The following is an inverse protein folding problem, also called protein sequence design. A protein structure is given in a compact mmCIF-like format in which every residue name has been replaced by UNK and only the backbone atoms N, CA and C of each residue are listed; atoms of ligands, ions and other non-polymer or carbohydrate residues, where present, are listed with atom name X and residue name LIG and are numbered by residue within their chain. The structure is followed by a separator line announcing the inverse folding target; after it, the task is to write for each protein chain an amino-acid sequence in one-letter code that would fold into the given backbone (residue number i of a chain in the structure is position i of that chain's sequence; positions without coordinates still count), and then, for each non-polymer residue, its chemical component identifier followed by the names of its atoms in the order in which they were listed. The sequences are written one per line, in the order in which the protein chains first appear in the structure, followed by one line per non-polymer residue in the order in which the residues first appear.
data_IF_271505885516
#
_entry.id   IF_271505885516
#
_cell.length_a   1.000
_cell.length_b   1.000
_cell.length_c   1.000
_cell.angle_alpha   90.00
_cell.angle_beta   90.00
_cell.angle_gamma   90.00
#
_symmetry.space_group_name_H-M   'P 1'
#
loop_
_entity.id
_entity.type
_entity.pdbx_description
1 polymer ?
#
# COMPACT_ATOMS: atom_id res chain seq x y z
N UNK A 1 12.84 -14.48 0.83
CA UNK A 1 14.00 -13.62 1.51
C UNK A 1 13.54 -12.82 2.34
N UNK A 2 12.53 -12.12 1.94
CA UNK A 2 12.04 -10.43 2.94
C UNK A 2 11.72 -10.94 4.25
N UNK A 3 11.16 -12.16 4.50
CA UNK A 3 10.48 -12.76 5.86
C UNK A 3 12.13 -12.75 6.77
N UNK A 4 13.08 -13.80 6.25
CA UNK A 4 13.81 -13.69 7.05
C UNK A 4 15.00 -12.53 7.05
N UNK A 5 14.60 -11.62 6.69
CA UNK A 5 15.78 -10.88 6.38
C UNK A 5 15.10 -10.05 7.70
N UNK A 6 13.64 -9.44 7.20
CA UNK A 6 12.64 -8.93 8.45
C UNK A 6 12.98 -9.55 9.82
N UNK A 7 12.93 -11.09 10.02
CA UNK A 7 12.78 -11.76 11.36
C UNK A 7 14.42 -11.30 11.83
N UNK A 8 15.41 -11.30 11.27
CA UNK A 8 16.81 -11.25 11.82
C UNK A 8 17.09 -9.73 11.97
N UNK A 9 16.05 -8.73 11.42
CA UNK A 9 16.24 -7.31 11.53
C UNK A 9 15.27 -6.79 12.62
N UNK A 10 14.09 -7.47 13.27
CA UNK A 10 13.50 -7.28 14.04
C UNK A 10 14.46 -7.69 15.59
N UNK A 11 14.98 -8.75 15.47
CA UNK A 11 15.78 -9.28 16.71
C UNK A 11 16.90 -8.23 16.96
N UNK A 12 17.78 -8.24 15.95
CA UNK A 12 18.71 -7.17 15.84
C UNK A 12 18.71 -5.98 16.79
N UNK A 13 17.13 -5.14 15.74
CA UNK A 13 16.65 -4.01 16.47
C UNK A 13 16.51 -3.84 18.16
N UNK A 14 15.61 -4.86 18.25
CA UNK A 14 15.54 -5.38 20.08
C UNK A 14 16.45 -5.45 20.87
N UNK A 15 17.63 -5.78 20.16
CA UNK A 15 18.62 -5.82 20.90
C UNK A 15 19.54 -4.69 21.22
N UNK A 16 19.41 -3.86 19.98
CA UNK A 16 20.30 -3.08 20.35
C UNK A 16 19.31 -1.20 21.11
N UNK A 17 17.79 -1.80 21.36
CA UNK A 17 17.39 -0.90 22.25
C UNK A 17 17.69 -0.96 23.47
N UNK A 18 17.91 -1.96 23.74
CA UNK A 18 18.31 -2.75 25.34
C UNK A 18 19.21 -1.88 25.34
N UNK A 19 20.57 -2.36 24.29
CA UNK A 19 21.60 -1.44 24.71
C UNK A 19 21.85 0.03 24.58
N UNK A 20 20.68 0.62 23.52
CA UNK A 20 20.61 2.19 23.88
C UNK A 20 20.21 2.43 25.22
N UNK A 21 18.98 1.59 25.93
CA UNK A 21 18.57 1.95 26.86
C UNK A 21 19.47 1.58 28.60
N UNK A 22 20.21 0.92 28.03
CA UNK A 22 21.52 0.72 29.26
C UNK A 22 22.72 1.86 28.95
N UNK A 23 22.36 2.79 28.48
CA UNK A 23 23.27 3.80 28.68
C UNK A 23 23.46 5.02 29.00
N UNK A 24 21.44 4.57 29.85
CA UNK A 24 21.16 6.03 30.72
C UNK A 24 21.19 7.23 30.61
N UNK A 25 21.38 7.68 28.82
CA UNK A 25 21.58 9.14 28.49
C UNK A 25 20.32 9.50 28.95
N UNK A 26 20.20 10.46 29.43
CA UNK A 26 18.72 11.68 29.70
C UNK A 26 18.53 12.78 28.61
N UNK A 27 20.06 12.80 27.74
CA UNK A 27 19.45 13.80 26.63
C UNK A 27 18.84 13.88 25.83
N UNK A 28 17.83 14.28 25.35
CA UNK A 28 16.31 13.54 24.59
C UNK A 28 17.14 14.19 22.92
N UNK A 29 17.58 14.81 22.89
CA UNK A 29 17.75 14.99 20.89
C UNK A 29 19.05 13.55 21.07
N UNK A 30 19.94 13.51 21.50
CA UNK A 30 21.27 12.64 21.53
C UNK A 30 20.29 11.29 21.52
N UNK A 31 19.42 10.88 22.77
CA UNK A 31 18.58 9.26 22.39
C UNK A 31 17.53 9.56 21.26
N UNK A 32 17.28 10.37 20.46
CA UNK A 32 16.42 10.72 19.00
C UNK A 32 17.42 10.57 18.06
N UNK A 33 18.70 10.68 18.19
CA UNK A 33 20.04 10.48 17.11
C UNK A 33 20.49 9.06 16.81
N UNK A 34 20.00 8.48 18.26
CA UNK A 34 20.56 6.95 18.32
C UNK A 34 19.37 5.69 17.64
N UNK A 35 18.03 6.33 18.15
CA UNK A 35 17.30 5.74 17.06
C UNK A 35 17.19 5.85 15.40
N UNK A 36 17.36 7.15 15.25
CA UNK A 36 17.81 7.35 13.85
C UNK A 36 18.85 6.88 13.42
N UNK A 37 19.86 6.34 13.93
CA UNK A 37 21.11 5.95 13.70
C UNK A 37 20.74 4.79 13.70
N UNK A 38 19.67 3.77 14.65
CA UNK A 38 19.51 2.18 14.27
C UNK A 38 18.84 2.18 13.16
N UNK A 39 17.70 2.65 12.97
CA UNK A 39 16.55 2.91 12.40
C UNK A 39 18.11 2.73 10.72
N UNK A 40 18.42 3.64 10.24
CA UNK A 40 19.67 3.63 9.47
C UNK A 40 20.02 2.70 9.15
N UNK A 41 20.95 2.12 9.84
CA UNK A 41 21.44 1.21 9.70
C UNK A 41 21.25 0.27 9.55
N UNK A 42 19.71 0.07 10.30
CA UNK A 42 18.83 -1.46 9.73
C UNK A 42 18.71 -1.53 7.76
N UNK A 43 17.80 -0.08 7.52
CA UNK A 43 17.83 0.76 6.36
C UNK A 43 18.95 -0.08 5.13
N UNK A 44 20.18 0.51 5.61
CA UNK A 44 21.17 0.23 4.85
C UNK A 44 21.90 -1.19 5.08
N UNK A 45 21.47 -1.88 5.71
CA UNK A 45 21.82 -3.62 5.52
C UNK A 45 20.55 -4.26 4.96
N UNK A 46 19.26 -3.48 4.57
CA UNK A 46 18.10 -4.06 4.23
C UNK A 46 18.09 -3.68 2.63
N UNK A 47 18.33 -2.89 2.60
CA UNK A 47 18.26 -2.28 0.89
C UNK A 47 19.16 -2.73 0.04
N UNK A 48 18.73 -2.83 -0.83
CA UNK A 48 19.45 -3.54 -2.57
C UNK A 48 20.64 -2.55 -2.72
N UNK A 49 21.82 -3.37 -2.93
CA UNK A 49 22.87 -2.06 -3.59
C UNK A 49 23.31 -1.57 -4.83
N UNK A 50 22.62 -3.03 -5.68
CA UNK A 50 22.38 -2.89 -6.94
C UNK A 50 21.59 -1.88 -7.99
N UNK A 51 21.41 -1.15 -7.32
CA UNK A 51 20.54 -0.13 -7.67
C UNK A 51 20.61 1.38 -7.13
N UNK A 52 20.64 2.48 -7.74
CA UNK A 52 20.90 3.72 -7.13
C UNK A 52 20.12 4.10 -5.71
N UNK A 53 20.26 3.63 -4.70
CA UNK A 53 19.58 4.25 -3.27
C UNK A 53 20.44 4.14 -2.39
N UNK A 54 20.34 5.07 -1.98
CA UNK A 54 21.04 5.85 -0.58
C UNK A 54 19.95 5.91 0.78
N UNK A 55 19.85 5.86 2.21
CA UNK A 55 19.45 6.42 3.30
C UNK A 55 20.50 7.31 3.34
N UNK A 56 19.81 8.30 3.44
CA UNK A 56 20.23 10.06 4.04
C UNK A 56 19.37 10.53 4.89
N UNK A 57 19.60 11.87 5.81
CA UNK A 57 19.27 12.87 6.90
C UNK A 57 18.88 14.20 5.83
N UNK A 58 18.77 14.72 5.91
CA UNK A 58 18.74 16.38 5.57
C UNK A 58 17.01 16.83 4.99
N UNK A 59 17.22 17.86 4.28
CA UNK A 59 16.07 18.13 3.44
C UNK A 59 15.32 17.95 2.02
N UNK A 60 14.02 18.63 1.75
CA UNK A 60 13.63 18.42 0.87
C UNK A 60 13.63 19.76 -0.25
N UNK A 61 13.66 19.88 -1.37
CA UNK A 61 13.52 20.95 -1.99
C UNK A 61 12.17 20.56 -3.25
N UNK A 62 11.46 21.48 -4.07
CA UNK A 62 10.89 21.48 -5.08
C UNK A 62 11.68 22.33 -5.92
N UNK A 63 10.93 22.32 -7.43
CA UNK A 63 11.75 23.41 -8.60
C UNK A 63 11.45 25.00 -7.92
N UNK A 64 10.55 25.02 -7.33
CA UNK A 64 10.64 26.21 -6.76
C UNK A 64 11.40 27.27 -5.95
N UNK A 65 12.09 26.33 -5.41
CA UNK A 65 12.70 26.76 -4.17
C UNK A 65 12.36 26.48 -2.90
N UNK A 66 11.12 25.80 -2.69
CA UNK A 66 10.61 25.97 -1.41
C UNK A 66 11.26 24.84 -0.68
N UNK A 67 11.58 24.32 0.15
CA UNK A 67 12.05 23.49 1.62
C UNK A 67 11.36 22.65 2.51
N UNK A 68 11.32 21.64 2.89
CA UNK A 68 11.04 21.18 3.92
C UNK A 68 11.41 21.44 5.35
N UNK A 69 10.93 20.78 6.66
CA UNK A 69 12.18 20.89 8.06
C UNK A 69 12.95 19.74 7.73
N UNK A 70 13.93 19.74 8.51
CA UNK A 70 14.71 18.26 8.05
C UNK A 70 13.76 17.23 8.44
N UNK A 71 14.09 16.25 7.84
CA UNK A 71 13.55 14.96 7.92
C UNK A 71 14.88 13.70 8.56
N UNK A 72 14.50 12.95 9.43
CA UNK A 72 15.23 12.09 10.03
C UNK A 72 15.51 10.76 9.55
N UNK A 73 14.89 10.36 8.52
CA UNK A 73 15.52 9.61 7.69
C UNK A 73 14.58 9.10 6.35
N UNK A 74 15.78 8.95 5.42
CA UNK A 74 14.71 9.43 3.37
C UNK A 74 15.44 8.27 2.88
N UNK A 75 14.56 7.45 1.96
CA UNK A 75 15.20 7.06 0.91
C UNK A 75 14.93 7.25 -0.19
N UNK A 76 16.41 7.57 -1.01
CA UNK A 76 16.27 8.72 -2.28
C UNK A 76 17.26 7.74 -3.48
N UNK A 77 17.16 8.75 -4.57
CA UNK A 77 17.80 8.42 -5.55
C UNK A 77 19.04 9.38 -6.32
N UNK A 78 20.13 9.14 -7.02
CA UNK A 78 21.60 9.94 -6.67
C UNK A 78 21.76 10.42 -5.56
N UNK A 79 22.63 11.42 -5.79
CA UNK A 79 23.79 11.90 -4.70
C UNK A 79 23.01 12.82 -3.95
N UNK A 80 22.30 13.97 -4.30
CA UNK A 80 21.71 15.34 -3.55
C UNK A 80 22.81 16.29 -3.09
N UNK A 81 22.68 17.00 -2.53
CA UNK A 81 23.61 17.84 -2.42
C UNK A 81 23.73 18.33 -1.23
N UNK A 82 25.17 18.21 -0.99
CA UNK A 82 25.71 17.35 0.63
C UNK A 82 25.56 18.77 1.30
N UNK A 83 25.35 18.95 2.86
CA UNK A 83 25.46 20.49 3.24
C UNK A 83 26.95 20.43 3.41
N UNK A 84 27.81 21.42 3.44
CA UNK A 84 29.34 21.79 4.53
C UNK A 84 28.97 21.68 5.95
N UNK A 85 30.12 20.62 6.20
CA UNK A 85 30.36 20.29 7.75
C UNK A 85 29.04 19.41 8.57
N UNK A 86 28.51 19.11 8.33
CA UNK A 86 27.85 18.10 8.31
C UNK A 86 27.07 16.73 7.92
N UNK A 87 26.64 15.68 8.02
CA UNK A 87 26.20 14.55 7.34
C UNK A 87 24.50 14.49 7.07
N UNK A 88 23.94 15.69 6.47
CA UNK A 88 23.21 16.09 5.61
C UNK A 88 23.01 16.22 4.72
N UNK A 89 21.74 16.06 3.93
CA UNK A 89 21.77 16.43 2.23
C UNK A 89 20.55 17.21 1.83
N UNK A 90 20.49 18.01 0.89
CA UNK A 90 19.31 18.20 -0.14
C UNK A 90 19.21 18.01 -1.13
N UNK A 91 17.60 17.37 -1.40
CA UNK A 91 17.24 16.37 -2.41
C UNK A 91 16.35 16.92 -2.85
N UNK A 92 16.13 17.21 -4.79
CA UNK A 92 14.96 17.55 -4.56
C UNK A 92 13.57 16.46 -4.69
N UNK A 93 12.86 16.76 -4.39
CA UNK A 93 11.47 16.02 -4.24
C UNK A 93 11.29 14.42 -5.37
N UNK A 94 11.84 14.71 -6.41
CA UNK A 94 11.29 13.80 -7.50
C UNK A 94 12.73 12.59 -7.49
N UNK A 95 13.55 12.99 -6.32
CA UNK A 95 14.38 12.02 -5.85
C UNK A 95 14.05 11.35 -4.90
N UNK A 96 13.21 11.63 -4.32
CA UNK A 96 12.60 10.86 -2.76
C UNK A 96 11.31 9.73 -2.77
N UNK A 97 12.20 9.14 -2.93
CA UNK A 97 11.14 7.27 -2.53
C UNK A 97 10.32 7.10 -1.51
N UNK A 98 11.14 7.85 -0.36
CA UNK A 98 10.62 7.34 1.28
C UNK A 98 11.00 8.69 2.14
N UNK A 99 9.91 8.87 3.22
CA UNK A 99 10.46 9.66 4.18
C UNK A 99 9.99 8.95 5.56
N UNK A 100 10.64 9.12 6.34
CA UNK A 100 10.33 8.17 7.61
C UNK A 100 10.80 9.32 8.82
N UNK A 101 9.68 9.43 9.37
CA UNK A 101 9.74 10.09 10.97
C UNK A 101 10.27 9.36 12.15
N UNK A 102 11.05 9.56 12.93
CA UNK A 102 11.35 8.61 13.77
C UNK A 102 11.30 8.95 14.95
N UNK A 103 10.48 8.13 16.21
CA UNK A 103 10.21 8.44 17.67
C UNK A 103 10.74 7.77 18.16
N UNK A 104 10.91 7.81 19.63
CA UNK A 104 11.62 6.24 20.55
C UNK A 104 10.32 6.19 21.08
N UNK A 105 9.31 7.44 21.31
CA UNK A 105 7.91 6.86 22.12
C UNK A 105 6.89 7.54 21.40
N UNK A 106 6.01 7.04 20.16
CA UNK A 106 4.79 7.36 19.73
C UNK A 106 3.91 7.57 20.54
N UNK A 107 3.55 8.88 20.95
CA UNK A 107 2.21 8.92 21.49
C UNK A 107 1.15 9.98 20.40
N UNK A 108 0.19 10.02 21.23
CA UNK A 108 -0.98 11.26 19.93
C UNK A 108 -0.13 12.35 19.40
N UNK A 109 0.08 12.99 20.35
CA UNK A 109 0.83 14.20 19.86
C UNK A 109 2.00 14.20 19.33
N UNK A 110 3.16 13.11 19.13
CA UNK A 110 3.90 12.95 17.95
C UNK A 110 3.59 12.58 17.29
N UNK A 111 2.67 11.44 17.05
CA UNK A 111 1.81 10.97 15.78
C UNK A 111 1.15 12.00 15.04
N UNK A 112 0.63 12.89 15.59
CA UNK A 112 -0.11 14.42 14.86
C UNK A 112 1.52 15.66 14.62
N UNK A 113 1.78 15.33 14.92
CA UNK A 113 3.16 16.20 14.64
C UNK A 113 4.02 15.66 13.70
N UNK A 114 4.28 14.28 13.44
CA UNK A 114 4.56 13.60 12.32
C UNK A 114 3.78 13.32 11.04
N UNK A 115 2.42 13.03 11.50
CA UNK A 115 1.89 13.84 10.25
C UNK A 115 1.37 15.28 9.33
N UNK A 116 1.56 16.15 10.30
CA UNK A 116 1.73 17.34 9.91
C UNK A 116 3.04 17.93 9.23
N UNK A 117 4.36 16.86 9.72
CA UNK A 117 5.63 17.39 8.54
C UNK A 117 5.65 16.02 7.63
N UNK A 118 4.52 15.24 7.57
CA UNK A 118 4.21 14.31 6.49
C UNK A 118 3.44 15.25 5.17
N UNK A 119 2.44 16.06 5.61
CA UNK A 119 1.78 17.09 5.15
C UNK A 119 2.88 17.90 3.97
N UNK A 120 3.71 18.60 4.86
CA UNK A 120 4.42 19.55 4.24
C UNK A 120 5.81 18.75 2.83
N UNK A 121 5.47 17.90 2.99
CA UNK A 121 6.33 16.71 2.11
C UNK A 121 5.17 16.52 0.61
N UNK A 122 4.12 16.16 1.10
CA UNK A 122 3.40 16.34 0.31
C UNK A 122 2.97 17.72 -0.67
N UNK A 123 2.64 18.93 -0.16
CA UNK A 123 2.97 20.06 -0.52
C UNK A 123 4.20 20.74 -1.40
N UNK A 124 5.49 20.00 -1.13
CA UNK A 124 6.24 20.05 -2.12
C UNK A 124 6.50 19.15 -2.85
N UNK A 125 5.40 17.83 -3.02
CA UNK A 125 5.21 17.48 -4.78
C UNK A 125 4.63 18.16 -5.02
N UNK A 126 3.42 19.08 -4.40
CA UNK A 126 2.02 19.14 -4.96
C UNK A 126 2.98 20.24 -6.17
N UNK A 127 3.74 21.46 -5.67
CA UNK A 127 4.48 22.23 -6.15
C UNK A 127 5.35 21.64 -7.32
N UNK A 128 5.97 20.45 -7.08
CA UNK A 128 6.89 19.46 -8.07
C UNK A 128 5.55 19.60 -9.63
N UNK A 129 4.31 19.07 -8.87
CA UNK A 129 3.77 18.18 -10.01
C UNK A 129 2.81 19.50 -10.61
N UNK A 130 3.13 20.84 -10.39
CA UNK A 130 2.93 21.90 -11.48
C UNK A 130 3.90 22.71 -11.53
N UNK A 131 5.15 22.04 -11.74
CA UNK A 131 6.25 22.77 -12.47
C UNK A 131 6.19 22.15 -13.80
N UNK A 132 6.56 23.17 -14.74
CA UNK A 132 7.36 22.33 -16.06
C UNK A 132 8.33 21.24 -15.73
N UNK A 133 8.95 21.10 -15.27
CA UNK A 133 9.97 19.60 -14.86
C UNK A 133 8.90 18.27 -14.59
N UNK A 134 7.91 18.38 -14.63
CA UNK A 134 6.85 17.08 -14.39
C UNK A 134 6.36 16.86 -15.28
N UNK A 135 7.02 16.31 -16.40
CA UNK A 135 6.01 15.80 -17.44
C UNK A 135 6.52 14.39 -17.52
N UNK A 136 5.05 13.71 -17.79
CA UNK A 136 5.49 11.90 -18.22
C UNK A 136 5.22 11.09 -17.11
N UNK A 137 4.36 10.28 -16.49
CA UNK A 137 3.56 10.00 -15.82
C UNK A 137 3.07 8.53 -15.91
N UNK A 138 3.02 6.79 -16.15
CA UNK A 138 2.08 6.18 -16.16
C UNK A 138 1.39 5.71 -14.87
N UNK A 139 -0.01 5.72 -15.49
CA UNK A 139 -1.09 5.23 -14.36
C UNK A 139 -1.23 3.70 -14.29
N UNK A 140 0.01 2.80 -14.47
CA UNK A 140 0.19 1.49 -14.27
C UNK A 140 -0.40 0.89 -13.31
N UNK A 141 -0.05 1.22 -11.68
CA UNK A 141 0.26 0.42 -10.69
C UNK A 141 -1.39 0.86 -10.42
N UNK A 142 -1.69 2.22 -10.56
CA UNK A 142 -3.15 2.43 -10.05
C UNK A 142 -4.07 2.23 -11.29
N UNK A 143 -4.25 2.02 -11.80
CA UNK A 143 -5.31 1.76 -12.64
C UNK A 143 -5.44 -0.17 -12.69
N UNK A 144 -4.19 -0.64 -12.49
CA UNK A 144 -4.23 -2.27 -12.15
C UNK A 144 -5.51 -2.27 -10.67
N UNK A 145 -4.31 -1.35 -9.98
CA UNK A 145 -5.73 -1.61 -8.40
C UNK A 145 -6.79 -1.27 -8.64
N UNK A 146 -7.01 -0.18 -9.04
CA UNK A 146 -8.60 0.76 -9.22
C UNK A 146 -9.54 -0.46 -10.04
N UNK A 147 -9.12 -0.97 -11.02
CA UNK A 147 -9.53 -2.41 -11.76
C UNK A 147 -9.69 -3.56 -10.49
N UNK A 148 -8.85 -4.02 -10.01
CA UNK A 148 -9.28 -5.41 -9.32
C UNK A 148 -9.89 -4.96 -7.97
N UNK A 149 -10.04 -3.69 -7.16
CA UNK A 149 -10.89 -3.21 -6.07
C UNK A 149 -12.31 -2.96 -6.78
N UNK A 150 -12.57 -2.25 -8.00
CA UNK A 150 -13.93 -1.96 -9.18
C UNK A 150 -13.93 -2.89 -9.53
N UNK A 151 -13.87 -3.71 -10.19
CA UNK A 151 -14.18 -4.78 -11.04
C UNK A 151 -14.37 -4.20 -12.65
N UNK A 152 -13.83 -3.19 -12.52
CA UNK A 152 -14.12 -2.08 -14.15
C UNK A 152 -12.78 -2.13 -14.65
N UNK A 153 -12.60 -2.51 -15.86
CA UNK A 153 -11.38 -2.10 -16.65
C UNK A 153 -10.99 -0.61 -16.10
N UNK A 154 -9.91 -0.09 -16.18
CA UNK A 154 -9.31 1.10 -15.53
C UNK A 154 -9.51 1.67 -17.25
N UNK A 155 -10.28 3.64 -17.16
CA UNK A 155 -10.09 4.30 -18.65
C UNK A 155 -8.31 4.71 -18.15
N UNK A 156 -8.15 4.68 -19.59
CA UNK A 156 -6.61 5.79 -19.91
C UNK A 156 -6.89 7.13 -18.80
N UNK A 157 -5.80 7.30 -18.16
CA UNK A 157 -6.43 8.40 -17.34
C UNK A 157 -6.62 9.76 -18.15
N UNK A 158 -7.20 11.05 -17.19
CA UNK A 158 -7.88 12.06 -18.11
C UNK A 158 -8.57 11.81 -19.23
N UNK A 159 -8.85 10.57 -19.75
CA UNK A 159 -9.78 10.11 -20.56
C UNK A 159 -11.16 10.70 -21.12
N UNK A 160 -11.46 10.57 -22.38
CA UNK A 160 -13.21 10.93 -21.63
C UNK A 160 -13.90 9.79 -21.05
N UNK A 161 -13.57 8.33 -21.39
CA UNK A 161 -14.01 7.39 -20.53
C UNK A 161 -13.80 7.40 -19.13
N UNK A 162 -12.35 8.01 -18.65
CA UNK A 162 -12.18 8.77 -17.42
C UNK A 162 -13.19 9.99 -16.43
N UNK A 163 -13.76 10.62 -17.79
CA UNK A 163 -14.83 11.84 -17.02
C UNK A 163 -16.34 11.21 -17.34
N UNK A 164 -16.54 9.95 -17.86
CA UNK A 164 -17.87 8.63 -17.67
C UNK A 164 -17.68 8.14 -16.27
N UNK A 165 -16.59 7.93 -15.24
CA UNK A 165 -16.51 7.55 -14.52
C UNK A 165 -17.40 8.33 -13.26
N UNK A 166 -18.10 7.45 -12.31
CA UNK A 166 -18.75 8.20 -11.25
C UNK A 166 -17.61 8.93 -10.48
N UNK A 167 -18.36 9.39 -9.23
CA UNK A 167 -17.76 10.81 -8.69
C UNK A 167 -16.59 9.80 -7.76
N UNK A 168 -17.30 8.88 -6.82
CA UNK A 168 -16.55 7.76 -6.03
C UNK A 168 -15.36 7.40 -7.03
N UNK A 169 -15.73 7.00 -8.07
CA UNK A 169 -14.69 6.47 -8.72
C UNK A 169 -13.55 6.85 -9.23
N UNK A 170 -14.16 8.53 -9.61
CA UNK A 170 -13.23 9.19 -9.92
C UNK A 170 -11.71 9.34 -8.84
N UNK A 171 -12.57 9.84 -7.65
CA UNK A 171 -11.62 10.26 -6.42
C UNK A 171 -11.16 8.72 -6.06
N UNK A 172 -11.72 7.90 -6.06
CA UNK A 172 -10.93 6.33 -5.91
C UNK A 172 -9.60 6.27 -6.75
N UNK A 173 -9.39 6.60 -8.22
CA UNK A 173 -8.76 6.32 -9.01
C UNK A 173 -7.70 7.31 -8.75
N UNK A 174 -8.06 8.96 -8.37
CA UNK A 174 -7.40 9.92 -8.80
C UNK A 174 -6.34 9.61 -7.47
N UNK A 175 -7.13 9.55 -6.24
CA UNK A 175 -6.19 8.73 -5.33
C UNK A 175 -5.12 7.87 -4.97
N UNK A 176 -5.27 6.88 -6.27
CA UNK A 176 -4.11 5.27 -6.04
C UNK A 176 -3.31 6.04 -7.15
N UNK A 177 -3.75 7.04 -8.00
CA UNK A 177 -2.73 7.99 -9.13
C UNK A 177 -1.32 8.73 -8.02
N UNK A 178 -2.01 9.47 -6.88
CA UNK A 178 -1.39 10.02 -6.54
C UNK A 178 -0.65 9.19 -5.08
N UNK A 179 -0.82 8.53 -4.59
CA UNK A 179 -0.61 7.49 -3.60
C UNK A 179 1.28 6.38 -4.53
N UNK A 180 0.40 6.31 -5.81
CA UNK A 180 1.64 5.90 -6.27
C UNK A 180 2.84 6.62 -6.70
N UNK A 181 2.72 7.98 -6.99
CA UNK A 181 3.40 9.32 -7.39
C UNK A 181 4.25 9.41 -6.27
N UNK A 182 3.50 9.94 -5.38
CA UNK A 182 4.30 10.70 -3.85
C UNK A 182 5.27 9.62 -3.39
N UNK A 183 6.02 10.59 -2.32
CA UNK A 183 6.81 9.71 -1.33
C UNK A 183 6.39 9.17 -0.81
N UNK A 184 6.41 7.83 -0.12
CA UNK A 184 6.17 7.06 1.08
C UNK A 184 6.58 7.56 2.15
N UNK A 185 5.55 7.65 3.19
CA UNK A 185 5.19 8.59 3.97
C UNK A 185 4.98 7.72 5.31
N UNK A 186 6.21 7.47 6.88
CA UNK A 186 6.06 6.57 7.23
C UNK A 186 6.48 7.08 8.56
N UNK A 187 5.79 6.55 9.64
CA UNK A 187 5.76 7.17 10.99
C UNK A 187 6.24 5.83 12.07
N UNK A 188 7.42 6.16 12.58
CA UNK A 188 7.74 4.86 13.15
C UNK A 188 8.43 5.27 14.44
N UNK A 189 7.71 4.55 15.49
CA UNK A 189 7.58 4.81 16.75
C UNK A 189 8.10 3.63 17.23
N UNK A 190 9.51 3.26 18.16
CA UNK A 190 10.08 1.88 18.58
C UNK A 190 9.01 1.42 19.87
N UNK A 191 8.68 2.91 20.38
CA UNK A 191 7.62 2.52 21.77
C UNK A 191 6.29 2.85 21.16
N UNK A 192 5.21 3.04 22.33
CA UNK A 192 4.25 3.57 22.15
C UNK A 192 3.01 3.37 22.66
N UNK A 193 1.70 3.51 21.85
CA UNK A 193 0.55 2.49 22.30
C UNK A 193 0.75 0.97 22.44
N UNK A 194 0.32 0.73 23.40
CA UNK A 194 0.56 -0.68 23.92
C UNK A 194 -0.05 -1.89 23.40
N UNK A 195 -1.43 -1.64 22.84
CA UNK A 195 -1.92 -2.28 21.88
C UNK A 195 -2.79 -1.96 20.88
N UNK A 196 -3.17 -2.91 19.87
CA UNK A 196 -3.56 -2.41 18.51
C UNK A 196 -4.64 -1.90 18.89
N UNK A 197 -5.37 -1.99 19.69
CA UNK A 197 -6.94 -1.34 19.88
C UNK A 197 -6.71 0.23 19.81
N UNK A 198 -5.52 0.83 21.27
CA UNK A 198 -4.82 1.82 21.96
C UNK A 198 -4.36 2.48 20.07
N UNK A 199 -3.27 1.57 19.67
CA UNK A 199 -2.94 2.73 18.21
C UNK A 199 -4.56 2.84 17.21
N UNK A 200 -5.42 2.18 17.20
CA UNK A 200 -6.45 3.00 16.43
C UNK A 200 -7.52 4.00 17.04
N UNK A 201 -7.69 3.89 17.88
CA UNK A 201 -8.07 4.70 19.50
C UNK A 201 -7.70 6.25 18.84
N UNK A 202 -6.41 5.97 19.03
CA UNK A 202 -5.96 7.42 19.31
C UNK A 202 -5.62 7.90 17.68
N UNK A 203 -5.30 7.04 16.65
CA UNK A 203 -5.52 7.67 14.92
C UNK A 203 -6.95 8.17 14.49
N UNK A 204 -8.18 7.74 15.19
CA UNK A 204 -9.22 8.03 15.18
C UNK A 204 -10.16 9.48 15.73
N UNK A 205 -9.26 9.18 16.88
CA UNK A 205 -9.17 10.43 17.70
C UNK A 205 -8.56 11.62 16.99
N UNK A 206 -7.55 11.02 16.35
CA UNK A 206 -6.73 12.59 15.67
C UNK A 206 -7.65 12.73 14.31
N UNK A 207 -8.00 12.26 13.40
CA UNK A 207 -8.86 12.15 12.48
C UNK A 207 -10.40 12.80 12.80
N UNK A 208 -10.99 12.57 13.91
CA UNK A 208 -12.18 13.18 14.30
C UNK A 208 -12.22 14.25 14.42
N UNK A 209 -11.27 14.92 15.62
CA UNK A 209 -10.63 16.23 15.34
C UNK A 209 -10.34 16.83 14.60
N UNK A 210 -9.92 16.59 13.22
CA UNK A 210 -9.21 17.05 12.31
C UNK A 210 -9.52 17.26 10.41
N UNK A 211 -10.85 15.86 10.78
CA UNK A 211 -11.62 15.91 9.57
C UNK A 211 -11.79 16.54 8.59
N UNK A 212 -12.46 18.12 9.06
CA UNK A 212 -12.45 19.24 8.35
C UNK A 212 -11.82 20.13 8.01
N UNK A 213 -10.43 19.88 8.66
CA UNK A 213 -9.23 20.53 8.40
C UNK A 213 -8.34 20.63 6.83
N UNK A 214 -7.60 21.05 6.92
CA UNK A 214 -6.68 20.68 4.93
C UNK A 214 -5.79 20.03 6.08
N UNK A 215 -5.28 18.94 5.23
CA UNK A 215 -4.36 18.21 5.55
C UNK A 215 -4.71 16.63 6.05
N UNK A 216 -5.65 16.58 6.12
CA UNK A 216 -6.62 15.20 6.83
C UNK A 216 -7.45 14.46 5.77
N UNK A 217 -7.59 14.64 4.57
CA UNK A 217 -7.86 13.48 3.39
C UNK A 217 -7.25 11.87 3.54
N UNK A 218 -8.09 11.76 2.32
CA UNK A 218 -7.12 10.02 2.23
C UNK A 218 -5.79 10.02 1.74
N UNK A 219 -5.84 11.08 1.01
CA UNK A 219 -4.23 11.18 0.45
C UNK A 219 -3.25 11.47 1.86
N UNK A 220 -3.76 12.40 2.41
CA UNK A 220 -2.76 13.17 3.60
C UNK A 220 -2.47 11.34 4.75
N UNK A 221 -3.31 10.59 4.66
CA UNK A 221 -3.13 9.58 5.44
C UNK A 221 -1.82 8.58 5.29
N UNK A 222 -0.59 8.39 6.30
CA UNK A 222 0.59 7.77 6.27
C UNK A 222 0.71 6.49 5.68
N UNK A 223 1.27 6.22 4.29
CA UNK A 223 1.53 4.59 4.07
C UNK A 223 1.47 3.68 5.26
N UNK A 224 2.54 3.72 6.20
CA UNK A 224 2.73 2.97 7.32
C UNK A 224 3.07 3.91 8.53
N UNK A 225 2.59 3.55 9.93
CA UNK A 225 2.44 3.68 10.94
C UNK A 225 2.93 3.13 12.26
N UNK A 226 4.14 2.77 12.65
CA UNK A 226 4.36 1.77 13.57
C UNK A 226 4.53 2.38 14.97
N UNK A 227 3.80 1.74 15.90
CA UNK A 227 3.93 1.89 17.04
C UNK A 227 4.09 0.60 18.43
N UNK A 228 5.40 0.02 18.75
CA UNK A 228 5.46 -0.32 19.87
C UNK A 228 5.05 -2.06 19.32
N UNK A 229 5.45 -2.02 17.86
CA UNK A 229 5.07 -3.82 17.15
C UNK A 229 3.69 -3.98 16.55
N UNK A 230 2.75 -2.74 16.87
CA UNK A 230 1.65 -2.93 16.24
C UNK A 230 2.04 -1.82 14.91
N UNK A 231 0.98 -1.82 13.75
CA UNK A 231 1.08 -1.14 12.71
C UNK A 231 -0.28 -0.40 11.90
N UNK A 232 -0.51 0.63 11.65
CA UNK A 232 -1.67 1.08 10.86
C UNK A 232 -0.91 0.78 9.41
N UNK A 233 -1.36 0.27 8.52
CA UNK A 233 -1.21 0.40 7.00
C UNK A 233 -1.70 0.38 5.76
N UNK A 234 -1.65 1.49 5.59
CA UNK A 234 -2.44 1.64 3.96
C UNK A 234 -2.76 0.41 2.56
N UNK A 235 -3.92 0.30 2.85
CA UNK A 235 -4.62 -1.07 1.72
C UNK A 235 -4.85 0.41 0.44
N UNK A 236 -3.37 0.70 -0.43
CA UNK A 236 -3.75 1.52 -2.15
C UNK A 236 -3.19 0.35 -2.88
N UNK A 237 -3.14 -0.63 -2.73
CA UNK A 237 -2.87 -1.95 -3.32
C UNK A 237 -1.25 -2.32 -3.68
N UNK A 238 -0.50 -1.65 -3.03
CA UNK A 238 0.99 -0.95 -3.08
C UNK A 238 1.75 -1.26 -2.25
N UNK A 239 1.76 -2.38 -0.91
CA UNK A 239 1.12 -3.48 -1.66
C UNK A 239 0.10 -4.17 -0.93
N UNK A 240 -0.68 -3.54 -0.16
CA UNK A 240 -1.66 -3.92 0.44
C UNK A 240 -2.84 -3.45 -0.37
N UNK A 241 -3.87 -4.45 -0.74
CA UNK A 241 -5.30 -4.35 -1.14
C UNK A 241 -6.35 -4.42 -0.30
N UNK A 242 -7.33 -3.79 -0.39
CA UNK A 242 -8.83 -3.67 0.21
C UNK A 242 -9.64 -3.56 -0.80
N UNK A 243 -10.84 -3.89 -0.53
CA UNK A 243 -12.28 -3.94 -1.32
C UNK A 243 -12.88 -2.70 -1.26
N UNK A 244 -13.83 -2.54 -2.54
CA UNK A 244 -15.03 -1.56 -2.65
C UNK A 244 -16.12 -2.09 -2.06
N UNK A 245 -16.85 -1.53 -1.06
CA UNK A 245 -18.26 -2.39 -0.55
C UNK A 245 -19.22 -1.93 -1.45
N UNK A 246 -20.58 -2.27 -1.62
CA UNK A 246 -21.48 -2.25 -2.40
C UNK A 246 -21.63 -0.79 -2.49
N UNK A 247 -21.63 -0.59 -0.92
CA UNK A 247 -22.30 0.90 -0.86
C UNK A 247 -21.11 2.10 -1.21
N UNK A 248 -19.67 1.54 -1.92
CA UNK A 248 -19.07 2.47 -2.18
C UNK A 248 -18.04 3.15 -1.32
N UNK A 249 -17.71 1.92 -0.32
CA UNK A 249 -16.69 2.63 0.96
C UNK A 249 -15.66 1.84 0.24
N UNK A 250 -14.76 2.46 0.17
CA UNK A 250 -13.03 2.07 -0.14
C UNK A 250 -12.61 2.21 1.45
N UNK A 251 -11.78 0.03 1.65
CA UNK A 251 -11.13 0.36 2.82
C UNK A 251 -9.99 0.73 2.89
N UNK A 252 -9.52 1.74 3.34
CA UNK A 252 -8.10 2.64 2.80
C UNK A 252 -7.37 2.36 4.00
N UNK A 253 -7.27 1.91 5.11
CA UNK A 253 -6.38 1.85 6.07
C UNK A 253 -6.83 0.46 7.41
N UNK A 254 -5.81 -0.04 7.59
CA UNK A 254 -6.18 -1.33 8.29
C UNK A 254 -5.26 -1.52 9.44
N UNK A 255 -5.19 -2.36 10.18
CA UNK A 255 -3.80 -2.09 11.84
C UNK A 255 -3.53 -3.80 11.57
N UNK A 256 -2.58 -4.45 12.53
CA UNK A 256 -1.78 -4.95 12.28
C UNK A 256 -0.89 -5.45 13.38
N UNK A 257 -1.12 -6.59 13.79
CA UNK A 257 -0.15 -7.09 15.09
C UNK A 257 1.50 -7.64 13.93
N UNK A 258 1.32 -7.88 12.84
CA UNK A 258 2.42 -8.33 12.25
C UNK A 258 3.50 -8.22 12.43
N UNK A 259 4.96 -8.75 12.36
CA UNK A 259 5.95 -7.73 12.27
C UNK A 259 6.44 -6.95 11.43
N UNK A 260 6.24 -5.21 12.07
CA UNK A 260 6.56 -3.95 11.06
C UNK A 260 7.70 -3.86 10.49
N UNK A 261 8.45 -4.42 10.99
CA UNK A 261 9.63 -4.35 9.88
C UNK A 261 9.63 -5.10 8.56
N UNK A 262 8.57 -6.38 8.47
CA UNK A 262 8.37 -6.85 7.38
C UNK A 262 7.45 -6.15 6.79
N UNK A 263 6.34 -5.19 6.98
CA UNK A 263 5.53 -4.44 6.60
C UNK A 263 6.35 -3.31 6.06
N UNK A 264 7.49 -2.69 6.56
CA UNK A 264 8.37 -1.75 6.47
C UNK A 264 8.95 -2.22 5.20
N UNK A 265 9.50 -2.78 4.97
CA UNK A 265 10.76 -3.52 4.17
C UNK A 265 9.50 -3.91 2.75
N UNK A 266 8.23 -4.50 2.55
CA UNK A 266 7.50 -4.49 1.31
C UNK A 266 6.77 -3.61 1.13
N UNK A 267 6.61 -2.40 1.38
CA UNK A 267 6.03 -0.90 1.25
C UNK A 267 7.58 -0.76 0.57
N UNK A 268 8.33 -0.38 1.21
CA UNK A 268 9.65 0.04 0.40
C UNK A 268 9.92 -0.75 -0.82
N UNK A 269 10.17 -2.42 -0.69
CA UNK A 269 10.58 -2.63 -1.76
C UNK A 269 9.63 -2.91 -3.27
N UNK A 270 8.41 -2.68 -3.14
CA UNK A 270 7.32 -2.38 -3.74
C UNK A 270 7.34 -0.71 -4.18
N UNK A 271 7.45 0.21 -3.79
CA UNK A 271 7.65 1.25 -4.25
C UNK A 271 9.25 1.50 -5.11
N UNK A 272 10.37 0.59 -4.88
CA UNK A 272 11.31 1.10 -5.33
C UNK A 272 11.33 -0.27 -7.19
N UNK A 273 10.66 -1.40 -7.06
CA UNK A 273 10.05 -2.23 -8.29
C UNK A 273 9.51 -1.20 -9.12
N UNK A 274 8.24 -0.57 -8.33
CA UNK A 274 7.43 0.62 -9.28
C UNK A 274 8.17 2.03 -9.87
N UNK A 275 8.57 2.34 -9.30
CA UNK A 275 10.19 3.57 -9.51
C UNK A 275 11.34 2.79 -10.44
N UNK A 276 11.58 1.46 -10.47
CA UNK A 276 12.69 1.20 -11.42
C UNK A 276 12.64 0.39 -12.32
N UNK A 277 11.16 0.05 -12.09
CA UNK A 277 10.33 -0.94 -13.31
C UNK A 277 10.89 -2.54 -13.05
N UNK A 278 11.34 -2.86 -12.06
CA UNK A 278 12.23 -4.03 -11.51
C UNK A 278 11.13 -4.94 -10.92
N UNK A 279 12.07 -6.24 -10.80
CA UNK A 279 11.39 -7.04 -9.62
C UNK A 279 12.50 -7.93 -8.82
N UNK A 280 11.92 -7.97 -7.51
CA UNK A 280 13.10 -8.31 -6.56
C UNK A 280 12.25 -10.28 -6.55
N UNK A 281 12.92 -10.51 -5.75
CA UNK A 281 12.98 -11.59 -5.17
C UNK A 281 12.45 -11.98 -3.85
N UNK A 282 10.87 -11.67 -3.84
CA UNK A 282 10.08 -11.99 -2.42
C UNK A 282 10.71 -13.31 -2.27
N UNK A 283 11.25 -14.80 -2.52
CA UNK A 283 10.77 -15.47 -2.34
C UNK A 283 9.73 -16.38 -2.28
N UNK A 284 9.06 -17.48 -1.64
CA UNK A 284 8.13 -18.36 -0.96
C UNK A 284 6.83 -17.49 -1.20
N UNK A 285 6.86 -16.64 -0.32
CA UNK A 285 5.82 -15.38 -0.26
C UNK A 285 4.16 -16.31 -0.34
N UNK A 286 4.07 -17.17 0.38
CA UNK A 286 3.30 -18.22 0.79
C UNK A 286 2.49 -17.60 2.25
N UNK A 287 2.97 -16.56 2.94
CA UNK A 287 2.61 -16.20 4.09
C UNK A 287 1.88 -14.59 4.08
N UNK A 288 0.58 -14.53 4.66
CA UNK A 288 -0.34 -13.20 4.88
C UNK A 288 -0.38 -12.74 6.14
N UNK A 289 -0.44 -11.36 6.00
CA UNK A 289 -0.46 -10.41 7.52
C UNK A 289 -2.04 -10.71 7.51
N UNK A 290 -2.38 -10.92 8.53
CA UNK A 290 -4.11 -10.95 9.45
C UNK A 290 -4.14 -9.39 9.28
N UNK A 291 -4.65 -8.65 8.62
CA UNK A 291 -5.17 -7.05 8.66
C UNK A 291 -6.17 -7.41 9.38
N UNK A 292 -6.55 -6.44 9.58
CA UNK A 292 -7.99 -5.70 10.10
C UNK A 292 -8.73 -4.52 9.61
N UNK A 293 -9.79 -4.29 9.23
CA UNK A 293 -9.47 -3.33 8.52
C UNK A 293 -10.07 -1.80 9.11
N UNK A 294 -9.67 -1.08 9.28
CA UNK A 294 -9.37 0.01 9.97
C UNK A 294 -10.60 1.27 9.94
N UNK A 295 -10.21 2.12 8.15
CA UNK A 295 -11.01 3.40 8.05
C UNK A 295 -11.44 2.26 6.74
N UNK A 296 -12.68 3.19 6.44
CA UNK A 296 -13.25 3.11 4.96
C UNK A 296 -13.54 4.73 4.68
N UNK A 297 -13.56 5.12 3.42
CA UNK A 297 -13.69 6.35 2.79
C UNK A 297 -14.16 6.23 1.26
N UNK A 298 -15.25 7.48 1.25
CA UNK A 298 -15.95 7.27 0.07
C UNK A 298 -16.36 8.95 -0.38
N UNK A 299 -16.11 9.15 -2.21
CA UNK A 299 -16.03 10.54 -2.17
C UNK A 299 -17.67 11.18 -1.58
N UNK A 300 -17.56 12.82 -1.26
CA UNK A 300 -18.93 13.41 -0.61
C UNK A 300 -18.51 14.21 -1.59
N UNK A 301 -19.34 15.17 -1.66
CA UNK A 301 -19.97 16.09 -2.50
C UNK A 301 -21.37 16.90 -2.13
N UNK A 302 -21.18 17.94 -1.90
CA UNK A 302 -22.15 19.07 -1.55
C UNK A 302 -21.81 20.34 -2.46
N UNK A 303 -22.98 21.15 -2.53
CA UNK A 303 -22.85 22.51 -3.40
C UNK A 303 -21.02 23.44 -2.98
N UNK A 304 -20.37 22.68 -1.49
CA UNK A 304 -19.55 23.88 -1.06
C UNK A 304 -18.32 23.15 -1.21
N UNK A 305 -18.37 22.03 -1.18
CA UNK A 305 -17.39 21.16 -0.38
C UNK A 305 -16.94 19.60 -1.36
N UNK A 306 -15.82 19.50 -1.96
CA UNK A 306 -15.71 18.13 -2.18
C UNK A 306 -14.78 17.33 -1.62
N UNK A 307 -14.82 16.49 -1.15
CA UNK A 307 -13.57 15.75 -0.29
C UNK A 307 -14.31 14.69 -0.18
N UNK A 308 -13.99 13.93 0.78
CA UNK A 308 -14.11 12.46 1.48
C UNK A 308 -15.01 12.45 3.28
N UNK A 309 -15.53 11.71 2.75
CA UNK A 309 -16.76 10.87 4.13
C UNK A 309 -15.56 9.66 4.43
N UNK A 310 -15.37 9.67 6.08
CA UNK A 310 -15.00 8.45 6.44
C UNK A 310 -15.59 7.90 7.27
N UNK A 311 -15.41 6.67 7.80
CA UNK A 311 -16.31 5.49 8.16
C UNK A 311 -14.97 4.75 9.25
N UNK A 312 -15.02 4.89 10.72
CA UNK A 312 -14.08 4.17 11.08
C UNK A 312 -14.64 2.99 11.92
N UNK A 313 -14.46 1.73 11.49
CA UNK A 313 -14.78 0.29 12.13
C UNK A 313 -13.85 0.39 14.01
N UNK A 314 -15.08 0.10 14.27
CA UNK A 314 -14.03 -0.09 15.71
C UNK A 314 -14.70 -1.36 16.55
N UNK A 315 -14.13 -2.79 15.85
CA UNK A 315 -14.23 -3.63 16.67
C UNK A 315 -14.35 -3.86 18.36
N UNK A 316 -14.57 -4.79 18.78
CA UNK A 316 -14.45 -5.36 20.41
C UNK A 316 -13.19 -5.42 20.64
N UNK A 317 -12.47 -4.27 21.69
CA UNK A 317 -11.02 -4.86 22.27
C UNK A 317 -10.58 -6.57 22.11
N UNK A 318 -11.26 -7.07 22.51
CA UNK A 318 -11.07 -8.76 22.73
C UNK A 318 -10.71 -9.51 21.82
N UNK A 319 -10.88 -8.71 20.27
CA UNK A 319 -10.80 -9.75 18.42
C UNK A 319 -9.45 -9.60 18.99
N UNK A 320 -8.74 -8.80 19.35
CA UNK A 320 -6.96 -7.99 18.94
C UNK A 320 -6.06 -8.99 20.06
N UNK A 321 -6.81 -9.75 20.76
CA UNK A 321 -6.15 -10.36 22.15
C UNK A 321 -6.18 -11.85 21.27
N UNK A 322 -4.42 -12.10 21.45
CA UNK A 322 -3.89 -13.62 21.22
C UNK A 322 -4.50 -13.89 19.70
N UNK A 323 -5.04 -12.79 18.38
CA UNK A 323 -5.00 -13.03 16.73
C UNK A 323 -3.87 -13.72 16.39
N UNK A 324 -3.66 -14.53 15.60
CA UNK A 324 -2.66 -14.85 15.02
C UNK A 324 -2.31 -13.51 13.85
N UNK A 325 -1.12 -13.59 13.85
CA UNK A 325 -0.38 -12.26 13.26
C UNK A 325 -0.46 -12.80 11.42
N UNK A 326 -0.39 -13.77 11.59
CA UNK A 326 -0.02 -14.46 9.76
C UNK A 326 -0.83 -15.24 9.82
N UNK A 327 -1.30 -15.78 8.32
CA UNK A 327 -1.64 -16.96 7.58
C UNK A 327 -1.36 -17.36 6.60
N UNK A 328 -1.82 -18.90 6.01
CA UNK A 328 -1.14 -19.24 4.83
C UNK A 328 -1.83 -18.25 3.64
N UNK A 329 -1.25 -17.78 2.72
CA UNK A 329 -1.80 -17.97 1.31
C UNK A 329 -1.88 -18.93 0.41
N UNK A 330 -3.31 -19.24 0.38
CA UNK A 330 -4.25 -19.76 -0.80
C UNK A 330 -4.84 -19.15 -1.79
N UNK A 331 -4.75 -20.03 -2.89
CA UNK A 331 -5.44 -19.56 -4.01
C UNK A 331 -6.87 -19.18 -3.78
N UNK A 332 -7.96 -18.59 -4.24
CA UNK A 332 -9.15 -18.66 -4.43
C UNK A 332 -9.55 -19.51 -4.75
N UNK A 333 -10.63 -20.42 -4.31
CA UNK A 333 -11.39 -21.39 -4.75
C UNK A 333 -12.88 -20.35 -4.90
N UNK A 334 -13.47 -20.97 -6.46
CA UNK A 334 -14.18 -20.20 -7.24
C UNK A 334 -15.27 -21.23 -7.89
N UNK A 335 -16.69 -21.05 -8.36
CA UNK A 335 -17.18 -21.69 -8.91
C UNK A 335 -16.99 -22.51 -10.28
N UNK A 336 -17.31 -23.68 -10.82
CA UNK A 336 -16.97 -24.02 -12.28
C UNK A 336 -17.20 -23.20 -13.08
N UNK A 337 -18.12 -22.22 -13.07
CA UNK A 337 -18.80 -21.34 -14.26
C UNK A 337 -17.87 -20.32 -14.72
N UNK A 338 -17.12 -19.39 -13.11
CA UNK A 338 -15.81 -18.57 -13.43
C UNK A 338 -14.22 -19.44 -13.56
N UNK A 339 -14.10 -20.54 -13.31
CA UNK A 339 -13.13 -21.46 -14.00
C UNK A 339 -13.47 -21.39 -14.82
N UNK A 340 -13.98 -22.21 -15.73
CA UNK A 340 -14.47 -22.04 -16.96
C UNK A 340 -14.41 -20.48 -17.93
N UNK A 341 -15.05 -19.72 -17.32
CA UNK A 341 -14.73 -18.47 -17.45
C UNK A 341 -12.80 -18.21 -18.13
N UNK A 342 -12.56 -18.71 -17.06
CA UNK A 342 -10.97 -17.97 -16.63
C UNK A 342 -9.77 -19.33 -17.65
N UNK A 343 -10.24 -20.19 -18.02
CA UNK A 343 -10.18 -21.35 -19.27
C UNK A 343 -9.98 -20.80 -20.59
N UNK A 344 -11.27 -19.95 -20.70
CA UNK A 344 -11.64 -19.20 -22.16
C UNK A 344 -11.09 -17.93 -22.12
N UNK A 345 -10.86 -17.39 -20.99
CA UNK A 345 -9.85 -15.83 -21.09
C UNK A 345 -8.60 -16.37 -21.77
N UNK A 346 -7.99 -16.97 -20.95
CA UNK A 346 -6.63 -17.55 -21.10
C UNK A 346 -6.36 -18.12 -22.83
N UNK A 347 -7.74 -18.62 -23.46
CA UNK A 347 -7.38 -19.40 -24.36
C UNK A 347 -7.56 -18.29 -25.59
N UNK A 348 -8.16 -17.03 -25.29
CA UNK A 348 -8.22 -16.08 -26.13
C UNK A 348 -6.67 -14.69 -26.41
N UNK A 349 -6.46 -14.84 -27.88
CA UNK A 349 -4.77 -14.21 -28.01
C UNK A 349 -4.94 -12.63 -27.46
N UNK A 350 -6.06 -11.99 -27.57
CA UNK A 350 -6.49 -10.70 -26.95
C UNK A 350 -6.15 -10.79 -25.31
N UNK A 351 -6.80 -11.37 -25.05
CA UNK A 351 -6.70 -11.30 -23.37
C UNK A 351 -8.13 -10.98 -23.31
N UNK A 352 -8.43 -10.43 -24.45
CA UNK A 352 -10.22 -10.13 -23.95
C UNK A 352 -11.15 -11.09 -24.84
N UNK A 353 -12.78 -11.14 -24.05
CA UNK A 353 -13.33 -12.28 -23.61
C UNK A 353 -14.96 -11.64 -24.43
N UNK A 354 -15.27 -11.12 -25.15
CA UNK A 354 -16.36 -10.30 -25.50
C UNK A 354 -17.72 -10.86 -25.22
N UNK A 355 -18.74 -10.04 -24.74
CA UNK A 355 -19.76 -10.68 -24.65
C UNK A 355 -20.84 -11.25 -25.43
N UNK A 356 -20.52 -11.18 -26.56
CA UNK A 356 -21.34 -11.85 -27.95
C UNK A 356 -20.34 -13.02 -28.42
N UNK A 357 -19.13 -13.25 -27.32
CA UNK A 357 -18.65 -14.74 -28.24
C UNK A 357 -19.10 -16.22 -27.64
N UNK A 358 -19.67 -16.83 -28.88
CA UNK A 358 -20.50 -17.55 -28.86
C UNK A 358 -20.07 -18.81 -27.99
N UNK A 359 -18.47 -19.22 -27.37
CA UNK A 359 -18.24 -19.80 -26.57
C UNK A 359 -18.56 -19.06 -24.94
N UNK A 360 -18.67 -17.80 -24.94
CA UNK A 360 -19.29 -17.36 -23.81
C UNK A 360 -21.03 -17.78 -23.45
N UNK A 361 -21.36 -17.88 -24.46
CA UNK A 361 -23.14 -17.88 -24.95
C UNK A 361 -23.25 -19.36 -24.48
N UNK A 362 -22.50 -20.09 -25.26
CA UNK A 362 -22.71 -21.35 -24.41
C UNK A 362 -22.67 -22.04 -23.05
N UNK A 363 -20.98 -21.04 -22.61
CA UNK A 363 -21.00 -21.61 -20.89
C UNK A 363 -22.20 -21.19 -19.79
N UNK A 364 -22.79 -19.95 -20.49
CA UNK A 364 -24.53 -19.07 -20.05
C UNK A 364 -25.01 -20.20 -20.41
N UNK A 365 -25.12 -20.85 -21.24
CA UNK A 365 -26.50 -21.80 -20.92
C UNK A 365 -26.00 -23.07 -20.35
N UNK A 366 -24.73 -23.64 -20.40
CA UNK A 366 -24.40 -24.93 -19.82
C UNK A 366 -25.17 -24.47 -18.01
N UNK A 367 -24.77 -23.48 -17.49
CA UNK A 367 -24.87 -23.11 -16.14
C UNK A 367 -25.90 -22.56 -15.95
N UNK A 368 -26.89 -22.16 -16.75
CA UNK A 368 -28.26 -21.64 -16.94
C UNK A 368 -28.00 -20.21 -15.91
N UNK A 369 -26.73 -19.60 -16.20
CA UNK A 369 -26.61 -18.27 -15.77
C UNK A 369 -26.74 -16.59 -16.62
N UNK A 370 -27.40 -16.00 -16.33
CA UNK A 370 -27.36 -14.55 -17.00
C UNK A 370 -26.06 -14.15 -17.28
N UNK A 371 -25.69 -13.32 -18.02
CA UNK A 371 -24.66 -12.44 -18.04
C UNK A 371 -23.76 -11.91 -16.47
N UNK A 372 -25.14 -11.37 -16.36
CA UNK A 372 -25.28 -10.20 -15.05
C UNK A 372 -24.83 -11.25 -13.89
N UNK A 373 -25.42 -12.32 -13.70
CA UNK A 373 -24.69 -12.83 -12.60
C UNK A 373 -23.35 -13.39 -12.73
N UNK A 374 -23.18 -14.00 -13.82
CA UNK A 374 -21.45 -14.28 -14.13
C UNK A 374 -20.97 -13.14 -14.03
N UNK A 375 -21.36 -11.94 -14.33
CA UNK A 375 -20.13 -10.62 -14.37
C UNK A 375 -20.19 -10.40 -12.30
N UNK A 376 -21.15 -10.98 -11.79
CA UNK A 376 -20.83 -10.46 -10.21
C UNK A 376 -20.15 -11.76 -9.70
N UNK A 377 -20.29 -12.84 -9.89
CA UNK A 377 -19.10 -14.11 -9.73
C UNK A 377 -17.46 -13.90 -10.23
N UNK A 378 -17.64 -13.19 -11.74
CA UNK A 378 -16.12 -13.28 -12.31
C UNK A 378 -15.71 -12.10 -11.55
N UNK A 379 -15.98 -10.67 -11.31
CA UNK A 379 -15.32 -10.09 -10.39
C UNK A 379 -15.10 -9.93 -9.11
N UNK A 380 -15.88 -10.77 -8.72
CA UNK A 380 -15.89 -11.17 -7.08
C UNK A 380 -14.55 -11.59 -6.51
N UNK A 381 -13.82 -12.16 -7.91
CA UNK A 381 -12.41 -12.93 -7.91
C UNK A 381 -11.35 -11.71 -7.92
N UNK A 382 -11.73 -10.51 -8.36
CA UNK A 382 -10.91 -9.39 -8.14
C UNK A 382 -9.69 -9.63 -8.84
N UNK A 383 -9.44 -10.65 -10.19
CA UNK A 383 -8.34 -10.94 -10.93
C UNK A 383 -9.49 -10.86 -12.43
N UNK A 384 -10.65 -10.78 -12.68
CA UNK A 384 -11.22 -10.59 -13.79
C UNK A 384 -11.78 -9.50 -13.81
N UNK A 385 -11.86 -8.65 -14.57
CA UNK A 385 -12.79 -7.42 -14.83
C UNK A 385 -13.32 -7.59 -16.29
N UNK A 386 -14.35 -6.05 -15.72
CA UNK A 386 -15.49 -5.91 -17.19
C UNK A 386 -15.29 -4.26 -17.70
N UNK A 387 -15.36 -4.32 -19.19
CA UNK A 387 -15.23 -2.90 -20.10
C UNK A 387 -17.15 -3.11 -20.32
N UNK A 388 -17.05 -2.32 -21.37
CA UNK A 388 -18.27 -2.16 -22.28
C UNK A 388 -18.64 -3.43 -23.24
N UNK A 389 -17.52 -4.19 -23.35
CA UNK A 389 -17.77 -5.12 -24.72
C UNK A 389 -17.13 -6.48 -23.95
N UNK A 390 -16.82 -6.71 -22.93
CA UNK A 390 -16.67 -8.09 -22.19
C UNK A 390 -15.62 -8.00 -21.54
N UNK A 391 -15.39 -9.54 -20.64
CA UNK A 391 -14.37 -9.71 -19.73
C UNK A 391 -12.89 -9.41 -19.82
N UNK A 392 -12.05 -9.47 -18.92
CA UNK A 392 -10.55 -9.22 -19.00
C UNK A 392 -9.99 -9.77 -18.03
N UNK A 393 -9.03 -10.12 -18.28
CA UNK A 393 -7.83 -10.46 -16.40
C UNK A 393 -6.97 -8.92 -16.23
N UNK A 394 -6.87 -8.88 -15.04
CA UNK A 394 -6.38 -7.69 -14.74
C UNK A 394 -5.25 -8.36 -14.47
N UNK A 395 -4.67 -9.47 -14.69
CA UNK A 395 -3.50 -9.76 -14.24
C UNK A 395 -2.82 -11.45 -15.21
N UNK A 396 -1.45 -11.95 -14.86
CA UNK A 396 -1.43 -13.13 -15.22
C UNK A 396 -2.30 -14.08 -13.83
N UNK A 397 -3.24 -15.36 -14.91
CA UNK A 397 -3.90 -15.87 -13.93
C UNK A 397 -3.53 -17.24 -13.99
N UNK A 398 -2.80 -17.73 -12.36
CA UNK A 398 -2.82 -18.95 -12.42
C UNK A 398 -3.90 -19.65 -11.66
N UNK A 399 -4.01 -20.84 -12.55
CA UNK A 399 -5.28 -22.02 -12.04
C UNK A 399 -5.22 -23.02 -12.35
N UNK A 400 -5.71 -23.88 -11.45
CA UNK A 400 -5.69 -25.06 -11.69
C UNK A 400 -7.18 -25.76 -11.06
N UNK A 401 -7.50 -27.59 -11.41
CA UNK A 401 -8.14 -28.49 -10.78
C UNK A 401 -7.22 -29.01 -9.54
N UNK A 402 -7.60 -28.87 -8.32
CA UNK A 402 -6.94 -29.37 -7.02
C UNK A 402 -7.74 -29.72 -5.76
N UNK A 403 -7.77 -31.57 -5.54
CA UNK A 403 -8.46 -32.29 -4.94
C UNK A 403 -10.05 -31.90 -5.25
N UNK A 404 -10.63 -31.70 -6.30
CA UNK A 404 -12.30 -31.89 -6.59
C UNK A 404 -12.63 -30.09 -6.69
N UNK A 405 -11.52 -29.44 -6.19
CA UNK A 405 -11.55 -27.99 -5.86
C UNK A 405 -11.34 -27.03 -7.78
N UNK A 406 -11.79 -25.78 -7.86
CA UNK A 406 -11.49 -25.06 -9.31
C UNK A 406 -10.66 -24.19 -8.13
N UNK A 407 -9.27 -23.84 -8.39
CA UNK A 407 -8.45 -22.59 -7.84
C UNK A 407 -8.17 -21.13 -8.95
N UNK A 408 -8.09 -20.85 -8.35
CA UNK A 408 -7.62 -19.28 -9.66
C UNK A 408 -7.24 -18.38 -8.22
N UNK A 409 -5.72 -17.39 -8.83
CA UNK A 409 -5.09 -16.65 -8.37
C UNK A 409 -4.61 -15.53 -8.66
N UNK A 410 -4.38 -14.36 -8.75
CA UNK A 410 -3.15 -13.41 -9.39
C UNK A 410 -1.92 -14.59 -9.20
N UNK A 411 -1.20 -14.82 -10.53
CA UNK A 411 0.50 -15.36 -10.66
C UNK A 411 1.28 -14.45 -11.09
N UNK A 412 1.17 -13.18 -11.08
CA UNK A 412 1.99 -12.38 -11.36
C UNK A 412 3.38 -12.29 -11.00
N UNK A 413 3.41 -12.81 -9.45
CA UNK A 413 4.84 -12.96 -9.10
C UNK A 413 5.19 -14.08 -8.59
N UNK A 414 4.39 -15.22 -9.60
CA UNK A 414 4.97 -16.58 -9.79
C UNK A 414 4.17 -17.22 -8.22
N UNK A 415 3.15 -16.78 -7.60
CA UNK A 415 3.03 -17.11 -6.14
C UNK A 415 2.44 -18.21 -6.79
N UNK A 416 1.53 -18.34 -7.02
CA UNK A 416 0.44 -19.60 -7.39
C UNK A 416 1.46 -20.48 -7.84
N UNK A 417 2.37 -20.55 -8.44
CA UNK A 417 3.25 -21.37 -8.79
C UNK A 417 3.79 -21.66 -7.94
N UNK A 418 4.55 -21.33 -6.88
CA UNK A 418 5.36 -21.95 -5.83
C UNK A 418 3.90 -22.41 -4.50
N UNK A 419 3.00 -22.21 -4.80
CA UNK A 419 1.94 -22.97 -3.96
C UNK A 419 1.80 -24.23 -4.21
N UNK A 420 2.02 -24.09 -5.47
CA UNK A 420 1.79 -25.84 -6.22
C UNK A 420 2.99 -26.61 -5.98
N UNK A 421 4.14 -25.94 -5.77
CA UNK A 421 5.06 -27.04 -5.10
C UNK A 421 5.19 -27.26 -4.00
N UNK A 422 4.44 -26.69 -2.97
CA UNK A 422 4.38 -27.26 -1.60
C UNK A 422 4.19 -28.87 -1.30
N UNK A 423 4.74 -29.23 -0.40
CA UNK A 423 3.79 -30.63 0.09
C UNK A 423 3.19 -30.20 0.49
N UNK A 424 2.08 -31.22 0.05
CA UNK A 424 1.02 -31.27 0.52
C UNK A 424 0.74 -31.72 2.22
N UNK A 425 0.16 -30.50 2.98
CA UNK A 425 -0.20 -30.50 4.13
C UNK A 425 -0.97 -31.69 4.89
#
# INVERSE_FOLDING_TARGET
MIKNVSELLLQLSKKEEIAIARQEIKHAPTIGAMYEGLTKNMLNVALPKEVDIRVASGFIKDSLGNKSQQIDCMIVTGLGEKLPHIDEYIFHVKQVLAVIEIKKSLHSSQLLSAHTLHNSVLDLFDSYSQSDDFREFHTRYAAYEFSSISGKHAPQYNSEDFRNLSLNEKAIYHALVLEQLTPLRIILGYNGFKSEFALREAYSDILENNITQSGFAVRNIPQLVISNGYSLVKTNGMPYTSTISDCGWWGVLTSSNANPIYLLLEILFTKMEMYFGISFDWGDDLREENLVHFLAARAYQTERVLGWEVSVNSPEREQFIGREAYSHWEPLEVDESVFRLVELLSSESSGDLYFDNPRLIELLNKFSLTLDELKLLAVDTKIIVTNQSGFLACTNIGFCRYNGKYLVANDLSGRFNRWLQRPPQ
#
